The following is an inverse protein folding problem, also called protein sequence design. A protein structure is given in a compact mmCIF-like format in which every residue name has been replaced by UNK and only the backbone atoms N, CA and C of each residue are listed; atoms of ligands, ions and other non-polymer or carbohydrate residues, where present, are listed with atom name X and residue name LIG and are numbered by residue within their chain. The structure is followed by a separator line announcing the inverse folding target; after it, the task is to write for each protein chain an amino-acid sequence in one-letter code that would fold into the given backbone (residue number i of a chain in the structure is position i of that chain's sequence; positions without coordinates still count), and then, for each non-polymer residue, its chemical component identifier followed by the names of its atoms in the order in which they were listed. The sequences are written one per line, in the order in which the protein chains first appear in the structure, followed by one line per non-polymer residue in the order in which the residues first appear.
data_IF_251197037726
#
_entry.id   IF_251197037726
#
_cell.length_a   1.000
_cell.length_b   1.000
_cell.length_c   1.000
_cell.angle_alpha   90.00
_cell.angle_beta   90.00
_cell.angle_gamma   90.00
#
_symmetry.space_group_name_H-M   'P 1'
#
loop_
_entity.id
_entity.type
_entity.pdbx_description
1 polymer ?
#
# COMPACT_ATOMS: atom_id res chain seq x y z
N UNK A 1 -3.84 29.80 6.02
CA UNK A 1 -3.76 30.52 6.93
C UNK A 1 -4.82 31.37 7.30
N UNK A 2 -6.39 31.24 7.16
CA UNK A 2 -7.39 31.51 8.22
C UNK A 2 -6.83 32.39 9.25
N UNK A 3 -6.45 33.54 9.63
CA UNK A 3 -6.37 34.31 10.66
C UNK A 3 -7.46 35.06 11.19
N UNK A 4 -8.37 34.33 11.99
CA UNK A 4 -9.74 34.57 12.32
C UNK A 4 -9.66 35.14 13.81
N UNK A 5 -9.83 35.82 14.18
CA UNK A 5 -10.20 36.81 15.53
C UNK A 5 -10.96 35.85 16.02
N UNK A 6 -10.66 35.21 16.79
CA UNK A 6 -11.82 33.83 17.71
C UNK A 6 -12.57 34.66 18.54
N UNK A 7 -13.40 35.18 18.64
CA UNK A 7 -14.46 36.16 19.96
C UNK A 7 -14.64 34.76 20.68
N UNK A 8 -14.13 35.48 22.15
CA UNK A 8 -13.85 34.48 23.36
C UNK A 8 -15.19 34.43 23.54
N UNK A 9 -15.83 33.54 23.38
CA UNK A 9 -17.32 33.29 24.11
C UNK A 9 -17.55 33.08 25.14
N UNK A 10 -17.92 33.40 26.72
CA UNK A 10 -18.17 32.88 28.01
C UNK A 10 -19.09 31.59 28.15
N UNK A 11 -19.22 30.53 28.26
CA UNK A 11 -20.27 29.20 27.95
C UNK A 11 -20.58 29.02 29.28
N UNK A 12 -21.71 29.02 29.66
CA UNK A 12 -22.26 28.74 31.24
C UNK A 12 -23.07 27.17 30.92
N UNK A 13 -22.16 25.98 31.35
CA UNK A 13 -23.16 25.09 30.96
C UNK A 13 -23.23 24.75 32.46
N UNK A 14 -24.62 24.26 32.79
CA UNK A 14 -25.73 24.01 33.48
C UNK A 14 -25.33 21.81 33.73
N UNK A 15 -24.52 21.71 34.71
CA UNK A 15 -24.41 19.52 34.86
C UNK A 15 -24.60 19.60 36.58
N UNK A 16 -25.31 18.38 36.52
CA UNK A 16 -25.87 17.58 37.68
C UNK A 16 -24.61 17.31 38.67
N UNK A 17 -24.49 17.56 39.77
CA UNK A 17 -23.44 17.57 40.55
C UNK A 17 -22.83 15.96 40.41
N UNK A 18 -23.69 15.15 40.76
CA UNK A 18 -23.04 13.27 40.49
C UNK A 18 -22.15 13.76 38.79
N UNK A 19 -22.61 14.13 37.81
CA UNK A 19 -21.71 14.63 36.66
C UNK A 19 -20.94 15.25 36.30
N UNK A 20 -20.99 16.21 37.23
CA UNK A 20 -19.40 17.21 37.10
C UNK A 20 -18.33 15.96 38.32
N UNK A 21 -18.71 15.28 39.53
CA UNK A 21 -17.86 14.20 39.75
C UNK A 21 -17.24 13.25 38.93
N UNK A 22 -18.24 13.12 38.11
CA UNK A 22 -17.71 12.23 36.90
C UNK A 22 -16.84 12.39 36.21
N UNK A 23 -16.92 13.85 35.88
CA UNK A 23 -16.17 14.67 34.76
C UNK A 23 -14.57 15.27 35.65
N UNK A 24 -14.56 15.33 37.36
CA UNK A 24 -13.36 15.21 37.78
C UNK A 24 -12.54 14.04 38.16
N UNK A 25 -13.22 13.35 37.84
CA UNK A 25 -12.35 11.73 38.18
C UNK A 25 -11.69 11.51 36.57
N UNK A 26 -12.46 11.94 35.49
CA UNK A 26 -11.90 11.95 34.35
C UNK A 26 -10.76 13.05 33.87
N UNK A 27 -10.48 13.62 34.51
CA UNK A 27 -9.16 14.89 34.45
C UNK A 27 -8.07 13.58 34.52
N UNK A 28 -6.82 14.49 33.56
CA UNK A 28 -5.75 14.03 34.04
C UNK A 28 -5.08 14.82 34.65
N UNK A 29 -4.27 15.17 35.49
CA UNK A 29 -3.25 15.63 36.61
C UNK A 29 -3.42 17.31 36.07
N UNK A 30 -2.88 17.94 34.89
CA UNK A 30 -2.99 18.93 34.62
C UNK A 30 -4.41 19.61 33.52
N UNK A 31 -5.05 18.80 33.44
CA UNK A 31 -6.12 19.52 32.96
C UNK A 31 -7.23 20.00 33.79
N UNK A 32 -8.17 20.93 32.81
CA UNK A 32 -9.02 21.71 34.02
C UNK A 32 -10.40 21.04 33.04
N UNK A 33 -11.61 21.65 33.64
CA UNK A 33 -13.46 21.32 33.05
C UNK A 33 -13.42 21.87 31.74
N UNK A 34 -12.81 22.85 31.60
CA UNK A 34 -12.92 23.73 30.28
C UNK A 34 -12.60 23.18 29.30
N UNK A 35 -10.59 22.51 29.20
CA UNK A 35 -9.97 22.19 28.86
C UNK A 35 -10.99 20.54 28.32
N UNK A 36 -10.87 19.81 29.31
CA UNK A 36 -11.81 18.50 29.03
C UNK A 36 -13.52 19.15 27.71
N UNK A 37 -13.87 19.82 28.23
CA UNK A 37 -15.48 20.09 27.55
C UNK A 37 -14.67 20.37 25.98
N UNK A 38 -13.80 21.49 26.06
CA UNK A 38 -13.26 22.09 24.50
C UNK A 38 -12.96 20.76 23.71
N UNK A 39 -11.81 19.47 24.27
CA UNK A 39 -11.17 18.42 23.82
C UNK A 39 -12.52 17.71 23.43
N UNK A 40 -13.74 17.45 24.01
CA UNK A 40 -14.87 16.61 23.75
C UNK A 40 -15.47 17.11 22.32
N UNK A 41 -15.98 18.64 22.52
CA UNK A 41 -16.57 19.25 21.03
C UNK A 41 -15.63 19.17 19.47
N UNK A 42 -14.01 19.58 20.35
CA UNK A 42 -13.52 18.81 19.08
C UNK A 42 -13.50 17.71 18.54
N UNK A 43 -13.36 16.40 19.57
CA UNK A 43 -13.43 15.59 18.93
C UNK A 43 -14.68 14.75 18.45
N UNK A 44 -15.88 15.48 18.51
CA UNK A 44 -16.92 15.56 17.87
C UNK A 44 -17.37 16.16 16.62
N UNK A 45 -16.82 17.19 16.46
CA UNK A 45 -16.56 17.80 15.20
C UNK A 45 -15.83 17.25 14.19
N UNK A 46 -14.91 16.64 14.64
CA UNK A 46 -13.91 15.72 13.65
C UNK A 46 -13.67 13.81 14.05
N UNK A 47 -15.31 13.84 14.33
CA UNK A 47 -15.86 12.72 14.18
C UNK A 47 -14.89 11.46 14.83
N UNK A 48 -13.96 11.70 15.52
CA UNK A 48 -12.91 11.55 16.34
C UNK A 48 -13.22 10.69 17.28
N UNK A 49 -14.36 9.23 17.62
CA UNK A 49 -14.33 8.70 18.97
C UNK A 49 -13.78 7.42 18.94
N UNK A 50 -13.16 7.14 20.09
CA UNK A 50 -12.65 6.11 20.58
C UNK A 50 -13.33 4.93 21.51
N UNK A 51 -13.31 4.28 20.50
CA UNK A 51 -14.37 3.26 20.69
C UNK A 51 -14.17 2.46 22.36
N UNK A 52 -15.26 2.21 23.44
CA UNK A 52 -15.08 2.34 24.91
C UNK A 52 -14.05 0.90 24.91
N UNK A 53 -14.42 0.24 24.69
CA UNK A 53 -13.22 -1.25 24.20
C UNK A 53 -11.63 -0.40 24.28
N UNK A 54 -11.42 -0.01 23.78
CA UNK A 54 -9.69 0.32 23.54
C UNK A 54 -9.34 1.30 24.59
N UNK A 55 -10.14 1.72 25.80
CA UNK A 55 -10.17 2.42 26.63
C UNK A 55 -9.90 1.21 28.19
N UNK A 56 -10.49 0.44 28.06
CA UNK A 56 -10.34 -0.86 29.16
C UNK A 56 -9.43 -1.30 29.23
N UNK A 57 -8.82 -1.78 27.80
CA UNK A 57 -7.05 -2.44 27.77
C UNK A 57 -6.23 -1.54 28.06
N UNK A 58 -6.53 -0.39 27.78
CA UNK A 58 -4.93 0.78 28.57
C UNK A 58 -4.96 1.03 29.75
N UNK A 59 -6.26 0.55 30.69
CA UNK A 59 -5.90 0.46 32.10
C UNK A 59 -5.69 -0.32 33.29
N UNK A 60 -5.65 -1.47 32.06
CA UNK A 60 -5.43 -2.38 32.65
C UNK A 60 -4.71 -3.72 32.77
N UNK A 61 -3.12 -3.44 32.37
CA UNK A 61 -2.20 -4.01 32.50
C UNK A 61 -0.59 -3.06 32.23
N UNK A 62 -0.30 -3.15 33.48
CA UNK A 62 1.79 -2.47 33.42
C UNK A 62 2.64 -4.24 34.15
N UNK A 63 1.69 -4.85 33.67
CA UNK A 63 2.91 -6.28 33.65
C UNK A 63 2.75 -6.34 31.67
N UNK A 64 3.69 -7.06 31.75
CA UNK A 64 3.92 -7.57 30.27
C UNK A 64 2.90 -8.80 29.65
N UNK A 65 2.08 -8.31 29.22
CA UNK A 65 1.29 -8.52 27.72
C UNK A 65 2.04 -8.48 25.95
N UNK A 66 1.86 -9.55 25.63
CA UNK A 66 1.87 -9.39 24.08
C UNK A 66 0.86 -8.84 23.61
N UNK A 67 1.21 -7.35 23.44
CA UNK A 67 0.43 -6.57 22.29
C UNK A 67 0.27 -7.88 20.93
N UNK A 68 -1.19 -8.44 20.60
CA UNK A 68 -1.39 -8.64 19.88
C UNK A 68 -2.07 -8.16 19.04
N UNK A 69 -0.90 -8.06 17.99
CA UNK A 69 -0.67 -6.85 16.60
C UNK A 69 -1.65 -7.54 15.67
N UNK A 70 -1.86 -8.94 15.70
CA UNK A 70 -2.68 -9.82 14.73
C UNK A 70 -3.77 -9.01 14.00
N UNK A 71 -4.71 -7.66 14.81
CA UNK A 71 -5.60 -7.83 14.38
C UNK A 71 -5.13 -6.34 12.96
N UNK A 72 -3.92 -5.57 13.24
CA UNK A 72 -3.05 -4.92 12.62
C UNK A 72 -2.63 -5.11 11.46
N UNK A 73 -2.07 -6.44 11.52
CA UNK A 73 -1.63 -7.69 10.11
C UNK A 73 -2.68 -7.49 9.53
N UNK A 74 -4.37 -8.48 9.92
CA UNK A 74 -5.14 -8.65 8.88
C UNK A 74 -5.34 -7.57 8.50
N UNK A 75 -5.63 -6.26 9.16
CA UNK A 75 -6.06 -5.15 8.07
C UNK A 75 -5.04 -4.89 7.29
N UNK A 76 -3.80 -4.98 7.41
CA UNK A 76 -2.71 -4.92 6.28
C UNK A 76 -2.94 -5.19 5.35
N UNK A 77 -3.08 -7.02 5.48
CA UNK A 77 -2.88 -8.20 4.49
C UNK A 77 -4.60 -7.59 3.64
N UNK A 78 -5.88 -7.34 4.26
CA UNK A 78 -6.68 -6.78 3.91
C UNK A 78 -6.46 -5.58 2.74
N UNK A 79 -5.62 -4.44 2.99
CA UNK A 79 -5.27 -3.83 2.42
C UNK A 79 -4.24 -3.26 0.68
N UNK A 80 -3.61 -4.88 1.46
CA UNK A 80 -2.62 -5.47 0.30
C UNK A 80 -3.80 -6.43 -1.10
N UNK A 81 -4.76 -7.31 0.10
CA UNK A 81 -5.44 -7.15 -1.27
C UNK A 81 -6.29 -6.28 -2.35
N UNK A 82 -7.05 -5.36 -1.01
CA UNK A 82 -7.17 -4.10 -1.92
C UNK A 82 -6.67 -3.39 -3.21
N UNK A 83 -5.03 -3.54 -2.87
CA UNK A 83 -4.62 -2.57 -3.98
C UNK A 83 -4.25 -3.70 -5.23
N UNK A 84 -4.02 -5.15 -4.99
CA UNK A 84 -3.72 -5.94 -6.13
C UNK A 84 -5.14 -5.75 -6.68
N UNK A 85 -6.27 -5.70 -5.97
CA UNK A 85 -7.58 -5.90 -6.87
C UNK A 85 -7.57 -4.40 -7.70
N UNK A 86 -7.19 -3.24 -7.32
CA UNK A 86 -7.01 -1.50 -8.05
C UNK A 86 -6.27 -2.13 -9.32
N UNK A 87 -5.15 -2.73 -9.04
CA UNK A 87 -4.19 -2.70 -10.44
C UNK A 87 -4.91 -3.75 -10.82
N UNK A 88 -5.11 -4.38 -10.27
CA UNK A 88 -5.99 -5.40 -11.81
C UNK A 88 -7.00 -4.69 -12.58
N UNK A 89 -7.83 -4.60 -12.13
CA UNK A 89 -8.97 -3.07 -12.64
C UNK A 89 -8.46 -2.46 -12.90
N UNK A 90 -7.60 -2.10 -12.79
CA UNK A 90 -6.70 -0.82 -14.10
C UNK A 90 -6.27 -1.18 -15.66
N UNK A 91 -5.55 -2.31 -15.09
CA UNK A 91 -5.70 -3.18 -16.18
C UNK A 91 -6.28 -3.48 -17.04
N UNK A 92 -7.47 -3.94 -16.38
CA UNK A 92 -8.73 -4.21 -17.33
C UNK A 92 -9.29 -3.26 -18.12
N UNK A 93 -9.06 -1.84 -17.42
CA UNK A 93 -9.50 -0.84 -17.58
C UNK A 93 -9.22 -0.31 -19.02
N UNK A 94 -7.60 -0.47 -18.81
CA UNK A 94 -6.50 0.21 -20.08
C UNK A 94 -6.79 -0.59 -21.08
N UNK A 95 -6.69 -2.11 -20.99
CA UNK A 95 -6.99 -2.77 -22.29
C UNK A 95 -8.42 -2.18 -23.22
N UNK A 96 -9.16 -1.98 -22.71
CA UNK A 96 -10.72 -1.26 -23.35
C UNK A 96 -11.12 -0.07 -23.31
N UNK A 97 -10.05 0.64 -23.66
CA UNK A 97 -9.54 2.28 -24.14
C UNK A 97 -8.69 2.16 -24.74
N UNK A 98 -7.97 1.46 -25.71
CA UNK A 98 -7.16 1.22 -26.74
C UNK A 98 -8.27 1.78 -28.12
N UNK A 99 -8.24 2.57 -28.22
CA UNK A 99 -9.27 3.17 -29.58
C UNK A 99 -8.09 3.08 -30.74
N UNK A 100 -9.03 2.57 -32.05
CA UNK A 100 -8.47 1.63 -32.95
C UNK A 100 -7.29 2.73 -33.87
N UNK A 101 -6.80 3.52 -32.99
CA UNK A 101 -5.37 4.39 -33.86
C UNK A 101 -4.18 4.51 -32.42
N UNK A 102 -4.73 3.95 -31.43
CA UNK A 102 -3.27 3.60 -30.49
C UNK A 102 -2.85 2.82 -30.40
N UNK A 103 -3.51 1.34 -31.03
CA UNK A 103 -3.02 0.03 -30.81
C UNK A 103 -1.47 -0.05 -31.73
N UNK A 104 -1.54 0.90 -32.54
CA UNK A 104 -0.11 0.71 -33.39
C UNK A 104 0.91 1.10 -32.35
N UNK A 105 1.10 2.44 -31.62
CA UNK A 105 2.02 2.95 -30.58
C UNK A 105 2.21 2.25 -29.50
N UNK A 106 1.12 1.27 -29.11
CA UNK A 106 1.67 0.14 -27.82
C UNK A 106 2.30 -0.89 -28.60
N UNK A 107 2.29 -1.62 -29.54
CA UNK A 107 2.57 -2.70 -30.00
C UNK A 107 4.24 -2.16 -30.12
N UNK A 108 4.50 -0.91 -30.94
CA UNK A 108 6.19 -0.22 -30.79
C UNK A 108 6.20 -0.51 -29.47
N UNK A 109 5.95 0.05 -28.64
CA UNK A 109 6.65 0.31 -27.10
C UNK A 109 6.49 -1.13 -26.77
N UNK A 110 5.75 -1.88 -26.95
CA UNK A 110 6.04 -3.30 -26.31
C UNK A 110 7.05 -3.64 -27.01
N UNK A 111 7.92 -3.75 -27.93
CA UNK A 111 8.80 -4.27 -28.12
C UNK A 111 9.60 -4.25 -28.19
N UNK A 112 9.95 -2.46 -27.94
CA UNK A 112 11.08 -2.24 -27.03
C UNK A 112 11.03 -1.68 -26.09
N UNK A 113 10.20 -2.15 -25.03
CA UNK A 113 9.76 -3.14 -23.73
C UNK A 113 10.84 -3.92 -23.29
N UNK A 114 10.18 -5.26 -24.41
CA UNK A 114 10.72 -5.83 -24.20
C UNK A 114 12.18 -6.84 -23.87
N UNK A 115 13.20 -6.10 -24.69
CA UNK A 115 14.97 -6.37 -24.05
C UNK A 115 15.01 -5.78 -22.69
N UNK A 116 14.09 -4.69 -22.50
CA UNK A 116 14.79 -4.12 -21.39
C UNK A 116 13.65 -4.65 -19.91
N UNK A 117 13.13 -6.08 -20.35
CA UNK A 117 12.48 -6.61 -19.12
C UNK A 117 13.73 -7.20 -18.62
N UNK A 118 13.90 -7.56 -17.39
CA UNK A 118 14.86 -8.59 -16.42
C UNK A 118 14.28 -10.24 -17.32
N UNK A 119 15.42 -10.60 -17.13
CA UNK A 119 15.10 -12.10 -17.71
C UNK A 119 16.18 -13.15 -16.62
N UNK A 120 15.54 -13.91 -16.86
CA UNK A 120 15.82 -15.60 -16.43
C UNK A 120 16.42 -16.37 -17.07
N UNK A 121 17.64 -16.81 -16.95
CA UNK A 121 18.53 -16.96 -15.75
C UNK A 121 19.30 -15.58 -15.66
N UNK A 122 19.82 -15.02 -16.98
CA UNK A 122 20.50 -14.12 -17.11
C UNK A 122 20.98 -12.97 -15.81
N UNK A 123 20.02 -12.17 -15.79
CA UNK A 123 19.60 -11.18 -15.19
C UNK A 123 19.88 -11.77 -13.53
N UNK A 124 19.61 -12.86 -13.39
CA UNK A 124 19.88 -12.79 -11.80
C UNK A 124 21.29 -14.06 -11.28
N UNK A 125 22.00 -13.05 -10.84
CA UNK A 125 23.29 -13.66 -9.88
C UNK A 125 23.05 -15.00 -9.43
N UNK A 126 24.61 -15.60 -10.00
CA UNK A 126 24.68 -17.06 -9.89
C UNK A 126 24.12 -18.08 -8.42
N UNK A 127 25.09 -17.00 -7.35
CA UNK A 127 24.80 -17.25 -6.32
C UNK A 127 23.29 -17.54 -5.39
N UNK A 128 22.33 -16.20 -5.88
CA UNK A 128 21.21 -17.05 -6.29
C UNK A 128 20.25 -17.48 -6.89
N UNK A 129 21.05 -18.10 -7.78
CA UNK A 129 20.06 -19.20 -8.79
C UNK A 129 20.74 -20.46 -8.25
N UNK A 130 21.42 -20.81 -7.84
CA UNK A 130 22.27 -21.70 -6.97
C UNK A 130 21.25 -22.15 -5.74
N UNK A 131 21.39 -20.79 -4.72
CA UNK A 131 20.56 -21.17 -3.19
C UNK A 131 18.93 -21.03 -4.14
N UNK A 132 18.73 -21.19 -4.72
CA UNK A 132 17.09 -21.00 -5.62
C UNK A 132 16.45 -21.85 -6.30
N UNK A 133 17.66 -22.75 -6.72
CA UNK A 133 17.52 -24.06 -7.35
C UNK A 133 16.84 -24.05 -8.42
N UNK A 134 16.74 -22.67 -9.12
CA UNK A 134 15.97 -22.10 -10.25
C UNK A 134 14.83 -22.23 -10.64
N UNK A 135 13.88 -21.97 -11.26
CA UNK A 135 12.56 -21.95 -11.12
C UNK A 135 12.15 -23.36 -10.67
N UNK A 136 12.25 -24.67 -11.37
CA UNK A 136 11.65 -25.77 -10.39
C UNK A 136 10.60 -26.15 -10.72
N UNK A 137 9.56 -26.19 -10.22
CA UNK A 137 8.32 -26.77 -10.75
C UNK A 137 7.14 -25.62 -10.49
N UNK A 138 7.95 -24.43 -9.81
CA UNK A 138 6.82 -23.09 -9.69
C UNK A 138 6.50 -22.90 -10.92
N UNK A 139 5.31 -22.11 -11.09
CA UNK A 139 4.57 -21.29 -11.79
C UNK A 139 5.57 -20.32 -11.81
N UNK A 140 5.34 -19.36 -13.12
CA UNK A 140 6.03 -18.22 -13.47
C UNK A 140 5.56 -17.50 -12.52
N UNK A 141 4.56 -16.86 -12.06
CA UNK A 141 3.85 -16.02 -11.10
C UNK A 141 4.64 -16.26 -9.22
N UNK A 142 4.47 -17.57 -8.85
CA UNK A 142 5.52 -18.06 -7.89
C UNK A 142 6.83 -17.95 -7.71
N UNK A 143 7.52 -17.80 -8.73
CA UNK A 143 8.47 -17.84 -9.55
C UNK A 143 9.49 -15.87 -8.92
N UNK A 144 8.40 -15.38 -9.66
CA UNK A 144 8.69 -13.56 -9.74
C UNK A 144 8.48 -13.12 -8.48
N UNK A 145 7.14 -13.47 -8.16
CA UNK A 145 7.24 -13.26 -6.26
C UNK A 145 8.52 -13.62 -5.41
N UNK A 146 8.68 -15.31 -5.55
CA UNK A 146 10.16 -15.48 -5.03
C UNK A 146 10.94 -14.49 -4.93
N UNK A 147 11.37 -14.32 -6.13
CA UNK A 147 12.66 -13.45 -6.61
C UNK A 147 12.66 -11.84 -5.76
N UNK A 148 11.43 -11.62 -5.87
CA UNK A 148 10.70 -10.08 -5.53
C UNK A 148 11.43 -9.96 -3.81
N UNK A 149 10.30 -10.81 -3.24
CA UNK A 149 10.38 -10.73 -2.30
C UNK A 149 12.54 -11.15 -1.62
N UNK A 150 13.22 -11.95 -2.54
CA UNK A 150 14.57 -12.50 -2.27
C UNK A 150 15.13 -11.18 -2.44
N UNK A 151 14.81 -10.10 -3.39
CA UNK A 151 15.71 -8.73 -3.29
C UNK A 151 15.48 -7.88 -2.24
N UNK A 152 14.15 -8.23 -1.12
CA UNK A 152 14.73 -7.11 0.38
C UNK A 152 15.50 -8.06 0.88
N UNK A 153 15.89 -9.48 0.86
CA UNK A 153 17.44 -9.50 1.59
C UNK A 153 18.38 -9.71 1.37
N UNK A 154 18.49 -9.39 -0.02
CA UNK A 154 19.61 -9.77 -1.15
C UNK A 154 20.08 -8.55 -1.74
N UNK A 155 21.10 -7.56 -1.03
CA UNK A 155 21.44 -6.42 -1.33
C UNK A 155 22.36 -6.25 -2.33
N UNK A 156 22.81 -7.24 -3.20
CA UNK A 156 23.29 -6.95 -4.28
C UNK A 156 22.13 -7.27 -5.77
N UNK A 157 20.82 -8.16 -5.35
CA UNK A 157 20.05 -8.64 -6.40
C UNK A 157 19.07 -7.13 -6.68
N UNK A 158 19.61 -6.86 -7.62
CA UNK A 158 19.05 -5.36 -8.67
C UNK A 158 18.09 -5.55 -9.63
N UNK A 159 17.21 -6.81 -9.24
CA UNK A 159 16.05 -6.81 -10.40
C UNK A 159 14.54 -6.25 -10.16
N UNK A 160 14.27 -5.55 -11.00
CA UNK A 160 13.52 -4.83 -11.23
C UNK A 160 12.72 -4.69 -11.88
N UNK A 161 11.06 -5.09 -12.25
CA UNK A 161 10.38 -5.26 -13.57
C UNK A 161 8.91 -4.05 -13.39
N UNK A 162 9.45 -2.94 -12.50
CA UNK A 162 8.07 -2.38 -12.62
C UNK A 162 8.14 -1.08 -13.39
N UNK A 163 6.52 -0.83 -13.98
CA UNK A 163 6.61 -0.05 -15.11
C UNK A 163 7.05 1.70 -14.71
N UNK A 164 7.01 1.68 -13.26
CA UNK A 164 7.75 2.69 -12.96
C UNK A 164 9.43 3.12 -13.48
N UNK A 165 10.03 1.93 -13.41
CA UNK A 165 11.28 1.88 -13.83
C UNK A 165 11.33 1.94 -14.96
N UNK A 166 10.77 0.99 -15.84
CA UNK A 166 10.99 1.10 -17.51
C UNK A 166 10.81 2.44 -17.54
N UNK A 167 9.32 3.13 -17.49
CA UNK A 167 8.90 4.52 -17.53
C UNK A 167 10.00 5.51 -17.64
N UNK A 168 10.82 5.47 -16.26
CA UNK A 168 11.94 6.56 -16.24
C UNK A 168 13.24 5.79 -17.26
N UNK A 169 13.44 5.12 -17.52
CA UNK A 169 14.45 4.58 -18.55
C UNK A 169 14.33 4.89 -20.08
N UNK A 170 12.95 4.79 -20.35
CA UNK A 170 12.82 4.85 -21.87
C UNK A 170 11.90 6.37 -21.68
N UNK A 171 11.47 7.12 -20.89
CA UNK A 171 11.46 8.33 -20.62
C UNK A 171 9.59 8.50 -21.08
N UNK A 172 8.81 7.19 -21.17
CA UNK A 172 7.01 7.22 -21.47
C UNK A 172 6.41 7.43 -19.71
N UNK A 173 5.33 7.88 -20.17
CA UNK A 173 3.92 8.04 -18.90
C UNK A 173 4.01 6.68 -18.36
N UNK A 174 3.94 6.39 -17.21
CA UNK A 174 3.73 4.85 -17.20
C UNK A 174 2.79 4.38 -17.12
N UNK A 175 1.54 4.89 -17.20
CA UNK A 175 0.40 4.23 -17.76
C UNK A 175 0.37 3.72 -19.11
N UNK A 176 1.36 3.92 -20.27
CA UNK A 176 1.32 3.27 -21.48
C UNK A 176 2.43 2.51 -21.65
N UNK A 177 3.51 2.54 -20.44
CA UNK A 177 4.09 1.61 -20.24
C UNK A 177 3.62 0.33 -19.81
N UNK A 178 2.71 0.13 -18.92
CA UNK A 178 2.01 -0.60 -18.19
C UNK A 178 0.79 -1.14 -18.91
N UNK A 179 0.48 -0.41 -19.82
CA UNK A 179 -0.18 -0.92 -20.93
C UNK A 179 0.21 -1.89 -22.03
N UNK A 180 1.44 -1.76 -22.21
CA UNK A 180 2.65 -2.28 -23.20
C UNK A 180 3.05 -3.49 -22.63
N UNK A 181 2.90 -3.39 -21.24
CA UNK A 181 3.76 -4.80 -20.51
C UNK A 181 2.62 -5.94 -20.86
N UNK A 182 1.06 -5.25 -20.21
CA UNK A 182 0.32 -6.07 -20.21
C UNK A 182 -0.36 -6.82 -21.93
N UNK A 183 0.04 -6.10 -22.83
CA UNK A 183 0.31 -6.28 -23.99
C UNK A 183 0.83 -7.47 -24.43
N UNK A 184 2.22 -7.50 -23.97
CA UNK A 184 3.26 -8.11 -24.10
C UNK A 184 2.80 -9.55 -23.69
N UNK A 185 2.15 -9.59 -21.92
CA UNK A 185 2.17 -10.49 -21.19
C UNK A 185 0.58 -11.36 -21.78
N UNK A 186 -0.43 -10.91 -22.38
CA UNK A 186 -1.76 -10.88 -22.85
C UNK A 186 -2.03 -11.44 -24.46
N UNK A 187 -0.84 -10.50 -25.25
CA UNK A 187 -1.60 -10.69 -26.84
C UNK A 187 0.01 -11.12 -27.34
N UNK A 188 0.94 -11.32 -26.74
CA UNK A 188 1.90 -11.98 -27.85
C UNK A 188 2.50 -13.57 -27.14
N UNK A 189 3.32 -14.05 -28.03
CA UNK A 189 3.90 -15.22 -28.00
C UNK A 189 5.04 -15.18 -26.86
N UNK A 190 5.63 -14.15 -26.70
CA UNK A 190 7.01 -13.47 -25.41
C UNK A 190 6.96 -14.43 -24.28
N UNK A 191 7.66 -14.66 -23.77
CA UNK A 191 7.90 -15.58 -22.40
C UNK A 191 7.86 -14.32 -21.44
N UNK A 192 6.96 -13.66 -21.18
CA UNK A 192 6.67 -12.74 -20.26
C UNK A 192 5.39 -13.23 -19.33
N UNK A 193 5.96 -12.58 -18.52
CA UNK A 193 5.09 -13.30 -16.85
C UNK A 193 4.96 -11.90 -15.79
N UNK A 194 4.29 -11.67 -15.02
CA UNK A 194 4.11 -10.49 -13.82
C UNK A 194 3.46 -11.40 -12.69
N UNK A 195 3.76 -10.66 -11.88
CA UNK A 195 3.85 -10.61 -10.01
C UNK A 195 3.11 -9.21 -9.66
N UNK A 196 2.35 -9.07 -8.47
CA UNK A 196 1.95 -8.17 -7.76
C UNK A 196 2.32 -8.27 -6.38
N UNK A 197 3.97 -7.64 -5.83
CA UNK A 197 4.43 -7.49 -4.56
C UNK A 197 3.90 -6.02 -3.80
N UNK A 198 3.70 -6.24 -3.13
CA UNK A 198 3.30 -4.68 -2.42
C UNK A 198 2.52 -3.94 -2.90
N UNK A 199 1.69 -3.67 -3.87
CA UNK A 199 1.21 -3.11 -4.73
C UNK A 199 1.21 -2.44 -6.03
N UNK A 200 2.71 -3.18 -6.13
CA UNK A 200 3.08 -3.01 -7.81
C UNK A 200 3.38 -4.23 -8.33
N UNK A 201 2.97 -4.17 -9.64
CA UNK A 201 3.50 -4.92 -10.43
C UNK A 201 4.64 -5.25 -11.31
N UNK A 202 5.57 -6.35 -11.33
CA UNK A 202 6.64 -6.50 -11.73
C UNK A 202 6.66 -7.37 -12.92
N UNK A 203 7.27 -7.20 -14.19
CA UNK A 203 7.13 -7.95 -15.12
C UNK A 203 8.65 -8.28 -15.34
N UNK A 204 8.22 -9.95 -15.63
CA UNK A 204 9.97 -10.63 -15.79
C UNK A 204 9.68 -11.58 -16.93
N UNK A 205 10.66 -11.75 -18.01
CA UNK A 205 10.79 -12.55 -19.44
C UNK A 205 11.35 -14.39 -18.40
N UNK A 206 10.90 -15.03 -18.26
CA UNK A 206 11.50 -16.50 -18.16
C UNK A 206 11.71 -17.89 -18.87
#
# INVERSE_FOLDING_TARGET
MPDGAHKKVKLNVRVTSSKKEEWLDSLNDDENLSSLVRRAVDKEINDEYIPKKAINNLSGNTGQADVDLSPLLDQIDDLQRSVTSVENKIDTISVTQADEGEDEDIEELAMDLLPRLPTYPNDIPNDVLEGMGGIGERSPREFILYIMEARQEISHLSIDGSAQRLSSEIREPTYLVKEALCYLENSTTENVHSAIIDGTRHWMRL
#
